data_IF_577301529296
#
_entry.id   IF_577301529296
#
_cell.length_a   1.000
_cell.length_b   1.000
_cell.length_c   1.000
_cell.angle_alpha   90.00
_cell.angle_beta   90.00
_cell.angle_gamma   90.00
#
_symmetry.space_group_name_H-M   'P 1'
#
loop_
_entity.id
_entity.type
_entity.pdbx_description
1 polymer ?
#
# COMPACT_ATOMS: atom_id res chain seq x y z
N UNK A 1 13.98 14.04 34.86
CA UNK A 1 12.22 13.42 34.86
C UNK A 1 11.35 14.85 35.11
N UNK A 2 10.23 15.29 34.28
CA UNK A 2 9.86 16.20 34.70
C UNK A 2 9.13 16.21 36.16
N UNK A 3 8.26 17.80 36.71
CA UNK A 3 7.89 17.60 37.84
C UNK A 3 6.32 16.81 38.08
N UNK A 4 5.95 15.70 38.86
CA UNK A 4 4.94 15.02 38.45
C UNK A 4 4.05 15.68 39.21
N UNK A 5 3.56 16.49 39.55
CA UNK A 5 2.87 17.44 39.85
C UNK A 5 2.83 18.78 39.39
N UNK A 6 1.48 19.72 38.74
CA UNK A 6 0.04 18.97 39.38
C UNK A 6 -0.09 17.99 38.77
N UNK A 7 0.35 17.19 37.30
CA UNK A 7 -0.08 16.36 36.17
C UNK A 7 1.20 14.87 36.50
N UNK A 8 0.21 13.79 37.26
CA UNK A 8 1.50 13.07 37.16
C UNK A 8 0.59 11.95 35.55
N UNK A 9 2.20 11.38 35.31
CA UNK A 9 1.61 10.93 34.00
C UNK A 9 0.83 9.75 34.11
N UNK A 10 1.05 8.74 34.90
CA UNK A 10 0.62 7.68 35.01
C UNK A 10 -1.31 7.92 35.79
N UNK A 11 -1.52 8.77 37.14
CA UNK A 11 -2.61 9.07 37.34
C UNK A 11 -3.52 9.72 37.00
N UNK A 12 -2.96 10.78 35.86
CA UNK A 12 -3.47 11.59 35.38
C UNK A 12 -3.82 11.25 33.81
N UNK A 13 -2.51 10.99 33.28
CA UNK A 13 -2.75 10.78 31.57
C UNK A 13 -2.79 9.51 31.04
N UNK A 14 -2.39 8.54 31.90
CA UNK A 14 -3.05 7.52 31.80
C UNK A 14 -3.54 6.65 32.31
N UNK A 15 -4.47 7.36 33.14
CA UNK A 15 -5.71 7.19 33.92
C UNK A 15 -6.76 6.58 33.36
N UNK A 16 -6.89 4.81 34.34
CA UNK A 16 -7.97 4.30 32.85
C UNK A 16 -7.16 3.72 31.62
N UNK A 17 -6.06 4.06 31.99
CA UNK A 17 -5.59 3.02 29.99
C UNK A 17 -4.72 2.18 30.71
N UNK A 18 -3.91 0.87 29.64
CA UNK A 18 -2.76 0.23 29.83
C UNK A 18 -2.18 0.43 28.28
N UNK A 19 -0.79 -0.20 28.57
CA UNK A 19 -0.38 -0.71 27.36
C UNK A 19 -0.66 -1.29 26.22
N UNK A 20 -1.25 -2.55 26.92
CA UNK A 20 -2.47 -3.16 26.21
C UNK A 20 -3.14 -2.65 25.24
N UNK A 21 -3.90 -1.71 25.88
CA UNK A 21 -4.98 -1.54 24.66
C UNK A 21 -4.62 -0.16 24.09
N UNK A 22 -3.89 0.75 24.54
CA UNK A 22 -3.66 2.03 23.77
C UNK A 22 -2.27 1.42 23.06
N UNK A 23 -1.33 0.90 23.07
CA UNK A 23 -0.53 0.71 22.23
C UNK A 23 -1.10 -0.01 20.65
N UNK A 24 -2.03 -1.13 21.09
CA UNK A 24 -2.44 -1.70 19.97
C UNK A 24 -3.68 -0.31 19.28
N UNK A 25 -4.40 -0.10 19.83
CA UNK A 25 -5.34 1.20 19.35
C UNK A 25 -4.62 2.32 18.77
N UNK A 26 -3.15 2.86 19.10
CA UNK A 26 -2.55 3.46 18.46
C UNK A 26 -1.47 2.97 16.74
N UNK A 27 -1.92 1.59 16.77
CA UNK A 27 -1.31 1.16 15.59
C UNK A 27 -2.13 1.25 14.79
N UNK A 28 -3.70 1.01 15.17
CA UNK A 28 -4.58 0.81 14.05
C UNK A 28 -4.63 2.51 13.63
N UNK A 29 -4.89 3.16 14.40
CA UNK A 29 -4.87 4.58 14.72
C UNK A 29 -3.87 5.30 12.84
N UNK A 30 -2.88 4.37 13.69
CA UNK A 30 -1.37 5.40 12.32
C UNK A 30 -1.45 4.31 11.09
N UNK A 31 -1.96 3.19 11.41
CA UNK A 31 -2.14 2.76 9.98
C UNK A 31 -2.91 2.74 9.30
N UNK A 32 -4.31 3.42 9.82
CA UNK A 32 -5.63 4.20 8.98
C UNK A 32 -5.22 5.53 8.80
N UNK A 33 -4.61 6.31 9.06
CA UNK A 33 -3.91 7.67 8.86
C UNK A 33 -2.95 7.47 7.46
N UNK A 34 -2.17 6.24 7.76
CA UNK A 34 -1.27 6.02 6.74
C UNK A 34 -1.74 5.72 5.17
N UNK A 35 -2.37 4.35 5.73
CA UNK A 35 -2.46 4.21 4.19
C UNK A 35 -2.93 4.90 3.37
N UNK A 36 -3.36 6.34 3.35
CA UNK A 36 -3.99 7.16 2.70
C UNK A 36 -2.60 7.52 1.21
N UNK A 37 -1.43 7.65 2.15
CA UNK A 37 -0.38 7.66 1.14
C UNK A 37 -0.08 6.68 0.19
N UNK A 38 -0.27 5.41 0.84
CA UNK A 38 -0.10 3.79 0.14
C UNK A 38 -1.08 4.32 -0.76
N UNK A 39 -2.34 4.43 -0.69
CA UNK A 39 -3.40 4.51 -1.95
C UNK A 39 -3.27 4.78 -2.77
N UNK A 40 -2.75 6.20 -2.97
CA UNK A 40 -2.19 7.63 -3.53
C UNK A 40 -1.84 6.98 -4.44
N UNK A 41 -0.34 6.53 -4.36
CA UNK A 41 0.80 6.18 -5.14
C UNK A 41 0.29 4.85 -5.91
N UNK A 42 -0.12 4.06 -5.41
CA UNK A 42 -1.34 2.59 -5.59
C UNK A 42 -2.11 3.25 -7.00
N UNK A 43 -2.63 4.50 -6.69
CA UNK A 43 -3.61 4.61 -8.27
C UNK A 43 -2.89 5.53 -8.90
N UNK A 44 -1.18 6.10 -8.59
CA UNK A 44 -0.46 6.83 -9.56
C UNK A 44 0.02 5.81 -10.61
N UNK A 45 0.19 4.43 -10.02
CA UNK A 45 0.71 3.36 -10.49
C UNK A 45 -0.18 2.49 -11.38
N UNK A 46 -1.82 2.55 -10.72
CA UNK A 46 -2.84 2.15 -11.87
C UNK A 46 -3.00 3.02 -13.47
N UNK A 47 -2.92 4.25 -12.94
CA UNK A 47 -2.51 5.24 -13.69
C UNK A 47 -1.49 5.38 -15.26
N UNK A 48 -0.53 5.09 -15.08
CA UNK A 48 0.83 4.51 -15.17
C UNK A 48 0.87 3.54 -15.84
N UNK A 49 0.50 1.84 -15.60
CA UNK A 49 -0.23 1.19 -16.10
C UNK A 49 -1.24 1.15 -17.38
N UNK A 50 -2.04 1.98 -16.98
CA UNK A 50 -3.60 2.66 -17.87
C UNK A 50 -2.69 3.14 -19.20
N UNK A 51 -1.75 3.69 -18.93
CA UNK A 51 -1.37 4.71 -19.92
C UNK A 51 -0.45 3.81 -21.02
N UNK A 52 0.40 2.98 -20.36
CA UNK A 52 1.37 1.76 -21.19
C UNK A 52 0.30 1.01 -21.63
N UNK A 53 -0.67 0.50 -21.02
CA UNK A 53 -1.66 -0.49 -21.92
C UNK A 53 -2.03 0.12 -23.29
N UNK A 54 -2.75 1.27 -23.09
CA UNK A 54 -2.56 2.35 -24.67
C UNK A 54 -1.66 2.20 -25.16
N UNK A 55 -0.59 2.74 -25.06
CA UNK A 55 0.72 2.97 -25.36
C UNK A 55 1.18 1.51 -26.50
N UNK A 56 0.90 0.52 -25.62
CA UNK A 56 1.35 -0.89 -26.69
C UNK A 56 0.00 -1.32 -27.35
N UNK A 57 -0.61 -0.93 -27.69
CA UNK A 57 -1.91 -1.25 -28.90
C UNK A 57 -1.14 -1.47 -29.88
N UNK A 58 -1.13 -2.82 -30.30
CA UNK A 58 -0.86 -3.85 -31.66
C UNK A 58 0.23 -3.88 -31.36
N UNK A 59 1.53 -3.70 -30.55
CA UNK A 59 2.39 -5.16 -30.02
C UNK A 59 2.09 -6.13 -29.73
N UNK A 60 2.83 -7.01 -30.75
CA UNK A 60 2.67 -8.62 -30.35
C UNK A 60 4.36 -9.19 -29.90
N UNK A 61 4.16 -9.55 -28.86
CA UNK A 61 5.48 -10.20 -28.38
C UNK A 61 5.45 -11.30 -28.15
N UNK A 62 6.81 -12.31 -28.09
CA UNK A 62 6.64 -14.03 -27.94
C UNK A 62 6.25 -14.15 -26.60
N UNK A 63 5.16 -15.11 -26.00
CA UNK A 63 4.91 -15.15 -24.77
C UNK A 63 5.76 -16.40 -24.10
N UNK A 64 5.93 -16.44 -23.29
CA UNK A 64 7.00 -17.63 -22.28
C UNK A 64 6.32 -18.18 -21.34
N UNK A 65 6.77 -19.54 -21.55
CA UNK A 65 6.14 -20.07 -19.95
C UNK A 65 7.32 -21.28 -19.44
N UNK A 66 7.73 -21.32 -18.14
CA UNK A 66 9.14 -21.92 -17.90
C UNK A 66 10.08 -21.23 -18.87
N UNK A 67 10.62 -20.13 -19.26
CA UNK A 67 10.74 -19.08 -19.93
C UNK A 67 11.13 -20.31 -21.33
N UNK A 68 10.84 -20.78 -21.77
CA UNK A 68 10.41 -21.41 -23.14
C UNK A 68 9.39 -20.47 -23.78
N UNK A 69 10.07 -20.29 -25.10
CA UNK A 69 8.90 -19.54 -26.18
C UNK A 69 7.80 -20.53 -25.97
N UNK A 70 6.69 -19.72 -25.72
CA UNK A 70 5.31 -20.06 -26.65
C UNK A 70 4.23 -19.40 -27.76
N UNK A 71 3.18 -19.26 -27.55
CA UNK A 71 2.29 -18.44 -28.68
C UNK A 71 2.40 -17.02 -28.58
N UNK A 72 2.58 -16.53 -29.80
CA UNK A 72 2.48 -14.76 -29.77
C UNK A 72 1.39 -14.71 -28.47
N UNK A 73 1.65 -13.44 -28.09
CA UNK A 73 0.55 -12.03 -27.25
C UNK A 73 1.01 -10.64 -27.86
N UNK A 74 -0.58 -10.13 -27.40
CA UNK A 74 -0.28 -8.51 -27.02
C UNK A 74 0.60 -8.00 -25.94
N UNK A 75 1.33 -7.03 -26.28
CA UNK A 75 1.95 -6.86 -24.72
C UNK A 75 1.14 -6.10 -23.85
N UNK A 76 -0.04 -5.26 -24.85
CA UNK A 76 -1.25 -4.66 -23.94
C UNK A 76 -1.73 -5.68 -22.78
N UNK A 77 -2.24 -6.47 -23.26
CA UNK A 77 -2.73 -8.13 -22.58
C UNK A 77 -1.99 -7.98 -21.52
N UNK A 78 -0.60 -8.38 -21.04
CA UNK A 78 0.14 -8.82 -20.49
C UNK A 78 0.37 -7.78 -18.76
N UNK A 79 0.47 -6.40 -19.94
CA UNK A 79 0.37 -5.33 -18.89
C UNK A 79 -1.18 -5.15 -18.16
N UNK A 80 -2.33 -5.47 -18.54
CA UNK A 80 -3.64 -5.80 -18.37
C UNK A 80 -3.56 -6.65 -16.89
N UNK A 81 -2.42 -8.06 -17.04
CA UNK A 81 -2.56 -8.77 -15.86
C UNK A 81 -2.20 -8.01 -14.71
N UNK A 82 -1.04 -7.05 -14.81
CA UNK A 82 -0.26 -6.39 -13.73
C UNK A 82 -1.34 -5.51 -13.04
N UNK A 83 -2.49 -4.77 -13.95
CA UNK A 83 -2.95 -3.56 -13.44
C UNK A 83 -4.61 -4.32 -12.73
N UNK A 84 -4.62 -5.85 -12.98
CA UNK A 84 -5.46 -6.45 -12.45
C UNK A 84 -4.94 -7.07 -10.34
#
# INVERSE_FOLDING_TARGET
MGKKHPIHPNDHVNKSQSSNDVIPSTMHVSTAHTIKKLLSVLNRLKEALDKKIEDFEGIVKVGRTHLQDAIPIPLSLEFEVYKK
#
